data_IF_621904686006
#
_entry.id   IF_621904686006
#
_cell.length_a   1.000
_cell.length_b   1.000
_cell.length_c   1.000
_cell.angle_alpha   90.00
_cell.angle_beta   90.00
_cell.angle_gamma   90.00
#
_symmetry.space_group_name_H-M   'P 1'
#
loop_
_entity.id
_entity.type
_entity.pdbx_description
1 polymer ?
#
# COMPACT_ATOMS: atom_id res chain seq x y z
N UNK A 1 19.71 -15.29 0.59
CA UNK A 1 19.14 -16.29 0.47
C UNK A 1 17.87 -16.59 1.63
N UNK A 2 18.15 -16.57 2.58
CA UNK A 2 17.43 -17.13 3.87
C UNK A 2 16.06 -15.81 3.97
N UNK A 3 16.46 -14.55 3.81
CA UNK A 3 15.83 -13.35 3.36
C UNK A 3 14.56 -13.35 2.68
N UNK A 4 14.95 -14.00 1.53
CA UNK A 4 14.70 -13.72 -0.05
C UNK A 4 13.50 -14.96 0.42
N UNK A 5 13.92 -16.40 0.82
CA UNK A 5 12.92 -16.98 1.14
C UNK A 5 11.76 -16.77 2.13
N UNK A 6 12.00 -16.13 3.03
CA UNK A 6 10.56 -15.73 4.65
C UNK A 6 10.30 -14.52 3.83
N UNK A 7 10.79 -13.89 2.58
CA UNK A 7 10.21 -13.02 2.43
C UNK A 7 8.82 -13.62 0.95
N UNK A 8 9.36 -14.21 0.15
CA UNK A 8 8.69 -14.66 -0.79
C UNK A 8 7.27 -15.89 0.55
N UNK A 9 7.78 -16.77 0.94
CA UNK A 9 7.17 -17.47 2.31
C UNK A 9 5.80 -16.52 2.72
N UNK A 10 6.30 -15.56 3.55
CA UNK A 10 5.59 -14.51 3.77
C UNK A 10 4.33 -13.79 3.00
N UNK A 11 4.79 -13.69 1.56
CA UNK A 11 4.16 -12.91 0.30
C UNK A 11 3.23 -14.35 -0.49
N UNK A 12 3.18 -15.89 -0.02
CA UNK A 12 2.82 -16.59 -0.18
C UNK A 12 1.45 -16.37 0.50
N UNK A 13 1.45 -16.38 1.76
CA UNK A 13 1.12 -16.92 3.03
C UNK A 13 -0.31 -15.48 2.85
N UNK A 14 0.17 -14.34 2.77
CA UNK A 14 -0.95 -13.81 2.38
C UNK A 14 -1.57 -13.63 0.71
N UNK A 15 -1.07 -13.72 0.00
CA UNK A 15 -2.21 -14.30 -1.71
C UNK A 15 -2.70 -15.67 -1.39
N UNK A 16 -2.39 -16.30 -0.14
CA UNK A 16 -3.44 -17.67 -0.32
C UNK A 16 -4.66 -17.09 0.87
N UNK A 17 -4.52 -16.26 1.72
CA UNK A 17 -5.31 -15.48 2.80
C UNK A 17 -6.17 -14.86 1.93
N UNK A 18 -5.83 -13.91 0.65
CA UNK A 18 -6.47 -12.70 0.33
C UNK A 18 -7.20 -14.07 -0.92
N UNK A 19 -6.76 -15.30 -1.10
CA UNK A 19 -7.77 -16.30 -2.40
C UNK A 19 -8.68 -16.62 -1.31
N UNK A 20 -8.60 -16.95 -0.39
CA UNK A 20 -9.28 -17.82 0.53
C UNK A 20 -10.62 -16.68 1.28
N UNK A 21 -10.02 -15.67 1.10
CA UNK A 21 -11.18 -14.46 1.82
C UNK A 21 -12.17 -14.01 0.41
N UNK A 22 -11.26 -14.03 -0.98
CA UNK A 22 -12.49 -13.86 -2.18
C UNK A 22 -13.63 -14.47 -2.19
N UNK A 23 -13.13 -16.09 -2.10
CA UNK A 23 -14.44 -16.95 -2.12
C UNK A 23 -15.25 -16.40 -1.50
N UNK A 24 -15.13 -16.18 -0.65
CA UNK A 24 -15.96 -16.24 1.01
C UNK A 24 -16.87 -14.88 1.12
N UNK A 25 -16.61 -13.93 0.13
CA UNK A 25 -17.16 -12.11 0.72
C UNK A 25 -17.25 -11.72 -0.48
N UNK A 26 -18.18 -10.79 -0.13
CA UNK A 26 -18.13 -9.35 -1.82
C UNK A 26 -17.02 -9.21 -2.09
N UNK A 27 -17.05 -8.51 -3.51
CA UNK A 27 -16.08 -7.79 -3.64
C UNK A 27 -15.77 -6.56 -3.13
N UNK A 28 -16.86 -5.71 -2.93
CA UNK A 28 -16.97 -4.69 -1.79
C UNK A 28 -16.31 -5.12 -0.08
N UNK A 29 -16.60 -5.80 0.24
CA UNK A 29 -15.88 -6.76 1.61
C UNK A 29 -14.59 -7.00 1.59
N UNK A 30 -14.06 -7.57 -0.15
CA UNK A 30 -12.56 -8.07 0.01
C UNK A 30 -11.82 -6.63 -0.44
N UNK A 31 -12.82 -5.86 -1.03
CA UNK A 31 -11.92 -4.20 -1.36
C UNK A 31 -11.64 -3.67 -0.04
N UNK A 32 -12.75 -3.59 0.95
CA UNK A 32 -12.61 -2.99 2.02
C UNK A 32 -11.47 -3.82 3.06
N UNK A 33 -11.31 -4.88 2.99
CA UNK A 33 -10.38 -5.84 4.15
C UNK A 33 -8.78 -5.13 3.49
N UNK A 34 -8.99 -4.81 2.52
CA UNK A 34 -7.43 -3.80 1.53
C UNK A 34 -7.17 -3.15 2.22
N UNK A 35 -7.86 -2.31 2.83
CA UNK A 35 -8.02 -1.03 3.41
C UNK A 35 -7.89 -0.99 4.67
N UNK A 36 -7.82 -2.02 5.71
CA UNK A 36 -7.50 -2.30 7.44
C UNK A 36 -5.82 -1.90 7.61
N UNK A 37 -5.91 -1.66 8.56
CA UNK A 37 -4.36 -1.23 8.31
C UNK A 37 -3.23 -2.33 9.20
N UNK A 38 -3.72 -3.87 9.04
CA UNK A 38 -3.26 -4.86 8.96
C UNK A 38 -2.69 -5.10 7.19
N UNK A 39 -3.30 -4.67 6.64
CA UNK A 39 -3.19 -4.43 5.31
C UNK A 39 -2.14 -3.89 4.89
N UNK A 40 -2.35 -2.28 5.64
CA UNK A 40 -1.90 -1.47 4.52
C UNK A 40 0.06 -1.75 5.30
N UNK A 41 0.10 -2.30 6.78
CA UNK A 41 1.03 -2.97 7.23
C UNK A 41 2.14 -3.92 6.26
N UNK A 42 1.14 -4.61 6.03
CA UNK A 42 1.52 -6.04 5.74
C UNK A 42 2.37 -5.51 4.23
N UNK A 43 1.34 -4.75 2.74
CA UNK A 43 1.89 -3.97 1.90
C UNK A 43 3.01 -2.93 2.25
N UNK A 44 2.92 -1.97 3.22
CA UNK A 44 4.20 -1.40 3.40
C UNK A 44 5.61 -2.16 4.07
N UNK A 45 5.29 -3.33 4.64
CA UNK A 45 6.80 -3.91 5.57
C UNK A 45 6.97 -5.09 4.11
N UNK A 46 6.36 -5.39 3.53
CA UNK A 46 6.57 -6.05 2.16
C UNK A 46 7.87 -5.88 1.60
N UNK A 47 7.93 -4.53 1.12
CA UNK A 47 9.29 -3.63 0.46
C UNK A 47 9.96 -3.49 1.56
N UNK A 48 9.61 -2.63 3.25
CA UNK A 48 10.91 -1.71 3.41
C UNK A 48 11.18 -2.88 4.47
N UNK A 49 10.82 -4.25 4.89
CA UNK A 49 11.40 -4.98 6.03
C UNK A 49 11.67 -5.98 5.32
N UNK A 50 10.45 -6.46 4.17
CA UNK A 50 11.24 -7.66 3.23
C UNK A 50 12.04 -7.37 2.33
N UNK A 51 11.53 -6.77 0.69
CA UNK A 51 12.72 -6.62 -0.01
C UNK A 51 13.47 -6.01 0.14
N UNK A 52 13.61 -4.93 0.99
CA UNK A 52 14.98 -4.16 0.66
C UNK A 52 16.45 -4.53 1.80
N UNK A 53 15.50 -5.67 2.92
CA UNK A 53 16.65 -6.11 3.73
C UNK A 53 16.81 -7.98 2.77
N UNK A 54 16.71 -8.49 1.52
CA UNK A 54 17.17 -9.07 0.79
C UNK A 54 18.62 -9.11 0.77
N UNK A 55 19.07 -7.83 0.42
CA UNK A 55 20.55 -7.27 0.47
C UNK A 55 21.36 -7.27 1.75
N UNK A 56 22.02 -7.19 1.95
CA UNK A 56 22.59 -6.66 3.36
C UNK A 56 23.73 -5.07 3.32
N UNK A 57 23.66 -4.93 1.75
CA UNK A 57 24.55 -3.63 1.34
C UNK A 57 23.44 -2.73 1.13
N UNK A 58 23.95 -1.74 1.08
CA UNK A 58 22.83 -0.08 0.82
C UNK A 58 22.49 -0.24 -0.98
N UNK A 59 24.05 -0.59 -1.47
CA UNK A 59 24.13 0.07 -2.91
C UNK A 59 23.97 -1.36 -3.67
N UNK A 60 22.50 -1.61 -3.47
CA UNK A 60 22.35 -3.07 -4.15
C UNK A 60 20.85 -2.78 -5.07
N UNK A 61 20.60 -4.22 -6.21
CA UNK A 61 19.34 -4.16 -6.34
C UNK A 61 18.23 -4.38 -6.11
N UNK A 62 17.92 -4.48 -4.68
CA UNK A 62 17.21 -4.86 -3.60
C UNK A 62 16.80 -3.40 -3.28
N UNK A 63 18.11 -2.48 -3.34
CA UNK A 63 17.64 -0.92 -2.80
C UNK A 63 17.42 0.22 -4.25
N UNK A 64 17.59 -0.07 -4.66
CA UNK A 64 17.59 0.42 -6.41
C UNK A 64 15.94 0.04 -6.90
N UNK A 65 15.24 -1.69 -6.39
CA UNK A 65 14.23 -1.85 -6.37
C UNK A 65 13.13 -0.92 -5.63
N UNK A 66 13.56 -1.06 -4.31
CA UNK A 66 12.39 -0.34 -3.45
C UNK A 66 12.50 0.96 -3.56
N UNK A 67 13.60 1.91 -3.79
CA UNK A 67 13.82 3.38 -4.16
C UNK A 67 12.72 3.40 -5.50
N UNK A 68 13.12 2.92 -6.53
CA UNK A 68 12.27 3.47 -7.53
C UNK A 68 10.70 2.63 -7.44
N UNK A 69 10.59 1.89 -6.41
CA UNK A 69 8.72 1.83 -5.48
C UNK A 69 8.49 3.04 -4.96
N UNK A 70 9.31 3.50 -3.94
CA UNK A 70 8.90 4.67 -3.23
C UNK A 70 8.86 5.85 -4.50
N UNK A 71 9.68 5.98 -5.46
CA UNK A 71 9.77 6.93 -6.43
C UNK A 71 8.24 7.21 -7.24
N UNK A 72 7.61 5.90 -7.47
CA UNK A 72 6.70 5.95 -8.14
C UNK A 72 5.41 6.72 -7.29
N UNK A 73 5.55 6.12 -5.92
CA UNK A 73 4.70 7.11 -5.05
C UNK A 73 4.27 8.33 -4.74
N UNK A 74 5.33 8.97 -4.93
CA UNK A 74 5.81 10.50 -4.94
C UNK A 74 4.91 10.86 -6.31
N UNK A 75 5.28 10.23 -7.38
CA UNK A 75 4.63 10.93 -8.67
C UNK A 75 2.84 10.52 -8.93
N UNK A 76 2.85 9.09 -8.27
CA UNK A 76 1.42 9.06 -7.75
C UNK A 76 0.98 10.52 -7.28
N UNK A 77 1.24 10.55 -6.13
CA UNK A 77 0.62 11.91 -5.49
C UNK A 77 0.29 12.79 -6.17
N UNK A 78 1.75 13.36 -6.66
CA UNK A 78 1.92 14.75 -7.12
C UNK A 78 1.06 14.82 -8.47
N UNK A 79 0.83 13.70 -9.26
CA UNK A 79 -0.42 13.71 -10.38
C UNK A 79 -1.66 13.62 -10.05
N UNK A 80 -1.76 13.15 -8.83
CA UNK A 80 -3.63 13.38 -7.83
C UNK A 80 -3.67 15.27 -7.52
N UNK A 81 -2.13 15.54 -6.56
CA UNK A 81 -2.67 16.74 -6.55
C UNK A 81 -2.85 17.81 -7.54
N UNK A 82 -1.91 17.33 -9.00
CA UNK A 82 -2.68 17.95 -10.31
C UNK A 82 -4.03 17.96 -10.56
N UNK A 83 -4.32 16.65 -10.81
CA UNK A 83 -6.24 16.68 -11.10
C UNK A 83 -7.16 17.26 -10.48
N UNK A 84 -6.51 18.19 -9.19
CA UNK A 84 -8.02 18.25 -8.08
C UNK A 84 -7.83 19.46 -7.77
N UNK A 85 -9.59 19.67 -7.51
CA UNK A 85 -9.34 20.94 -7.56
C UNK A 85 -10.09 21.53 -5.93
N UNK A 86 -9.61 22.77 -5.80
CA UNK A 86 -10.57 23.21 -4.17
C UNK A 86 -12.11 22.57 -4.53
N UNK A 87 -12.58 22.35 -3.25
CA UNK A 87 -13.86 21.45 -3.14
C UNK A 87 -14.06 20.01 -3.82
N UNK A 88 -13.05 19.72 -4.50
CA UNK A 88 -13.06 17.93 -4.87
C UNK A 88 -13.65 17.02 -3.77
N UNK A 89 -14.37 15.97 -3.69
CA UNK A 89 -14.47 14.89 -3.32
C UNK A 89 -13.84 13.71 -3.82
N UNK A 90 -12.39 13.02 -3.64
CA UNK A 90 -11.57 12.38 -4.33
C UNK A 90 -12.06 10.70 -3.52
N UNK A 91 -12.30 9.99 -4.81
CA UNK A 91 -12.31 8.45 -3.94
C UNK A 91 -10.75 8.31 -5.27
N UNK A 92 -9.58 7.67 -4.73
CA UNK A 92 -8.56 6.90 -5.54
C UNK A 92 -8.93 5.64 -5.19
N UNK A 93 -8.75 4.69 -6.35
CA UNK A 93 -8.54 3.14 -6.58
C UNK A 93 -7.38 2.78 -7.40
N UNK A 94 -6.37 2.44 -6.40
CA UNK A 94 -5.64 2.03 -6.51
C UNK A 94 -4.73 0.93 -5.87
N UNK A 95 -3.69 0.02 -6.52
CA UNK A 95 -3.29 -1.54 -5.67
C UNK A 95 -2.73 -1.09 -4.38
N UNK A 96 -3.26 -2.31 -3.48
CA UNK A 96 -2.61 -1.93 -1.87
C UNK A 96 -1.52 -1.90 -1.77
N UNK A 97 -0.38 -1.80 -2.73
CA UNK A 97 1.04 -1.82 -2.29
C UNK A 97 1.43 -0.36 -2.43
N UNK A 98 0.45 0.49 -3.04
CA UNK A 98 0.58 1.65 -3.17
C UNK A 98 0.13 2.37 -2.01
N UNK A 99 -1.38 2.01 -1.67
CA UNK A 99 -2.38 2.56 -1.08
C UNK A 99 -1.67 2.58 0.93
N UNK A 100 -0.84 1.77 0.76
CA UNK A 100 -0.24 2.09 2.35
C UNK A 100 0.47 3.16 2.17
N UNK A 101 1.25 3.62 1.41
CA UNK A 101 2.23 4.60 1.69
C UNK A 101 1.42 5.90 1.17
N UNK A 102 0.35 5.84 0.11
CA UNK A 102 -0.53 7.04 -0.22
C UNK A 102 -0.98 7.78 1.15
N UNK A 103 -1.66 6.85 1.88
CA UNK A 103 -2.46 7.46 3.09
C UNK A 103 -1.33 8.04 3.66
N UNK A 104 0.05 7.53 4.28
CA UNK A 104 1.19 8.21 5.07
C UNK A 104 1.12 9.58 4.20
N UNK A 105 1.39 9.59 3.13
CA UNK A 105 1.79 11.04 2.28
C UNK A 105 0.31 11.96 2.57
N UNK A 106 -1.03 11.50 2.44
CA UNK A 106 -2.06 12.26 2.69
C UNK A 106 -2.37 12.90 4.62
N UNK A 107 -2.44 11.38 4.71
CA UNK A 107 -2.39 12.08 6.65
C UNK A 107 -1.73 13.53 7.32
N UNK A 108 -0.30 13.38 6.77
CA UNK A 108 0.00 14.37 6.70
C UNK A 108 -0.41 15.77 5.68
N UNK A 109 -1.00 16.02 5.00
CA UNK A 109 -1.42 17.03 4.21
C UNK A 109 -1.60 18.05 4.46
N UNK A 110 -1.49 19.63 4.21
CA UNK A 110 -2.39 20.79 4.75
C UNK A 110 -3.17 21.04 3.83
N UNK A 111 -2.81 20.33 2.57
CA UNK A 111 -3.97 21.07 1.00
C UNK A 111 -4.86 20.04 1.39
N UNK A 112 -4.94 18.78 1.61
CA UNK A 112 -6.15 17.91 1.71
C UNK A 112 -6.80 17.34 3.00
N UNK A 113 -7.89 17.28 2.63
CA UNK A 113 -7.94 16.02 4.36
C UNK A 113 -8.47 14.72 3.80
N UNK A 114 -7.38 14.16 4.71
CA UNK A 114 -7.85 12.53 4.25
C UNK A 114 -8.58 11.75 5.26
N UNK A 115 -9.82 11.06 4.59
CA UNK A 115 -10.35 10.58 5.02
C UNK A 115 -10.76 8.85 5.17
N UNK A 116 -10.16 8.20 5.96
CA UNK A 116 -10.34 6.81 6.16
C UNK A 116 -11.89 6.14 5.54
N UNK A 117 -11.41 5.50 4.69
CA UNK A 117 -12.56 4.76 3.69
C UNK A 117 -13.25 3.95 4.88
N UNK A 118 -12.64 3.23 6.08
CA UNK A 118 -12.81 2.10 6.99
C UNK A 118 -14.33 2.76 8.04
N UNK A 119 -14.05 4.40 8.20
CA UNK A 119 -14.97 5.01 8.74
C UNK A 119 -16.43 5.86 8.23
N UNK A 120 -16.62 5.90 6.44
CA UNK A 120 -17.49 5.89 6.22
C UNK A 120 -18.55 4.79 6.02
N UNK A 121 -19.38 4.94 7.08
CA UNK A 121 -20.22 4.07 7.12
C UNK A 121 -21.28 4.30 8.80
N UNK A 122 -20.20 4.66 9.50
CA UNK A 122 -20.58 4.96 10.70
C UNK A 122 -21.47 6.75 11.08
N UNK A 123 -22.83 6.62 10.77
CA UNK A 123 -23.87 7.86 10.86
C UNK A 123 -24.62 7.11 12.22
#
# INVERSE_FOLDING_TARGET
MEEFANTLKSAKVWASKETEYLKTHTLGESLANLNTSESDNFNRNLYLDGILNISKNGNSPASDYVSNWYKRNIYIKKNIDDLINENDRVLVIIGAGHSAILKDFYRSSKNTEYVDLTNIGEK
#
